data_IF_536694967777
#
_entry.id   IF_536694967777
#
_cell.length_a   1.000
_cell.length_b   1.000
_cell.length_c   1.000
_cell.angle_alpha   90.00
_cell.angle_beta   90.00
_cell.angle_gamma   90.00
#
_symmetry.space_group_name_H-M   'P 1'
#
loop_
_entity.id
_entity.type
_entity.pdbx_description
1 polymer ?
#
# COMPACT_ATOMS: atom_id res chain seq x y z
N UNK A 1 11.90 -1.82 9.01
CA UNK A 1 12.93 -1.17 8.58
C UNK A 1 14.09 -1.46 8.70
N UNK A 2 14.62 -2.34 7.31
CA UNK A 2 15.34 -2.69 7.38
C UNK A 2 16.75 -1.85 6.51
N UNK A 3 17.86 -1.47 6.95
CA UNK A 3 18.94 -0.96 6.34
C UNK A 3 19.08 -0.88 4.89
N UNK A 4 18.99 -0.07 3.87
CA UNK A 4 19.55 -0.35 2.86
C UNK A 4 18.64 -1.16 1.55
N UNK A 5 17.57 -0.57 1.90
CA UNK A 5 15.86 -1.34 1.52
C UNK A 5 16.16 -0.62 0.34
N UNK A 6 15.94 -0.50 -0.77
CA UNK A 6 15.61 0.25 -1.98
C UNK A 6 14.83 -0.68 -3.19
N UNK A 7 14.48 0.15 -3.61
CA UNK A 7 13.50 -0.64 -5.31
C UNK A 7 14.83 -1.43 -6.16
N UNK A 8 14.58 -2.43 -6.96
CA UNK A 8 15.39 -2.73 -7.98
C UNK A 8 14.92 -2.28 -9.57
N UNK A 9 13.96 -1.73 -9.79
CA UNK A 9 13.37 -0.47 -11.21
C UNK A 9 13.94 0.24 -10.83
N UNK A 10 14.14 1.68 -12.09
CA UNK A 10 14.55 2.44 -11.72
C UNK A 10 13.29 3.47 -11.15
N UNK A 11 13.82 4.75 -10.25
CA UNK A 11 12.52 5.30 -9.42
C UNK A 11 11.71 5.94 -10.52
N UNK A 12 12.21 6.46 -11.84
CA UNK A 12 11.09 7.12 -12.86
C UNK A 12 9.69 6.38 -13.44
N UNK A 13 10.32 4.61 -13.24
CA UNK A 13 9.16 3.94 -13.79
C UNK A 13 8.31 3.24 -12.35
N UNK A 14 9.25 3.87 -11.68
CA UNK A 14 8.08 3.28 -9.99
C UNK A 14 7.26 4.00 -9.44
N UNK A 15 6.68 4.28 -10.06
CA UNK A 15 5.68 5.52 -9.80
C UNK A 15 3.89 4.85 -10.96
N UNK A 16 2.40 5.27 -10.26
CA UNK A 16 1.71 4.99 -10.76
C UNK A 16 1.59 5.39 -12.54
N UNK A 17 1.22 5.12 -13.13
CA UNK A 17 1.43 5.43 -14.58
C UNK A 17 0.95 7.16 -14.28
N UNK A 18 -0.61 7.42 -13.53
CA UNK A 18 -1.50 8.12 -13.62
C UNK A 18 -0.60 9.54 -12.44
N UNK A 19 0.39 9.13 -11.25
CA UNK A 19 0.72 9.39 -10.65
C UNK A 19 2.26 9.50 -10.32
N UNK A 20 2.80 10.21 -11.48
CA UNK A 20 4.45 10.19 -11.71
C UNK A 20 4.49 11.27 -10.38
N UNK A 21 6.36 10.56 -9.82
CA UNK A 21 6.81 11.42 -8.95
C UNK A 21 7.98 11.77 -9.39
N UNK A 22 8.48 13.17 -9.81
CA UNK A 22 9.50 13.73 -10.47
C UNK A 22 10.42 14.13 -9.13
N UNK A 23 10.32 13.76 -8.04
CA UNK A 23 11.55 14.35 -6.76
C UNK A 23 12.02 13.24 -6.33
N UNK A 24 12.27 12.09 -7.14
CA UNK A 24 13.31 11.04 -6.40
C UNK A 24 14.52 11.38 -6.42
N UNK A 25 14.91 10.95 -5.14
CA UNK A 25 16.37 11.66 -5.22
C UNK A 25 17.85 10.92 -5.39
N UNK A 26 17.21 9.57 -6.29
CA UNK A 26 18.16 8.88 -7.26
C UNK A 26 17.33 7.96 -8.01
N UNK A 27 18.59 7.38 -9.00
CA UNK A 27 18.08 6.03 -9.90
C UNK A 27 17.24 5.04 -8.89
N UNK A 28 17.50 4.54 -7.92
CA UNK A 28 16.73 3.69 -7.01
C UNK A 28 16.67 3.95 -5.61
N UNK A 29 15.24 4.68 -5.42
CA UNK A 29 14.51 5.53 -4.34
C UNK A 29 14.56 4.50 -3.31
N UNK A 30 15.36 4.51 -2.47
CA UNK A 30 14.86 4.14 -1.06
C UNK A 30 13.63 4.08 -0.37
N UNK A 31 13.59 2.95 0.92
CA UNK A 31 12.21 2.46 1.22
C UNK A 31 11.48 3.82 1.99
N UNK A 32 12.14 5.00 2.48
CA UNK A 32 11.45 5.98 3.05
C UNK A 32 10.59 6.79 1.84
N UNK A 33 11.72 7.15 0.69
CA UNK A 33 10.70 7.86 -0.12
C UNK A 33 9.91 6.89 -0.90
N UNK A 34 9.51 5.70 -0.98
CA UNK A 34 8.47 4.97 -1.89
C UNK A 34 7.29 4.95 -0.69
N UNK A 35 7.56 4.97 0.86
CA UNK A 35 6.48 4.99 1.81
C UNK A 35 6.12 6.56 1.94
N UNK A 36 6.80 7.22 1.58
CA UNK A 36 6.23 8.55 1.52
C UNK A 36 5.71 8.96 -0.01
N UNK A 37 5.37 8.67 -0.92
CA UNK A 37 5.13 8.51 -2.03
C UNK A 37 4.03 7.72 -1.92
N UNK A 38 3.35 6.82 -1.46
CA UNK A 38 2.90 5.83 -0.89
C UNK A 38 1.50 6.63 -0.23
N UNK A 39 2.02 6.86 1.05
CA UNK A 39 1.46 8.23 1.20
C UNK A 39 0.63 9.17 1.09
N UNK A 40 1.16 10.03 0.13
CA UNK A 40 0.73 11.04 -0.88
C UNK A 40 -0.03 10.47 -1.05
N UNK A 41 -0.28 9.38 -2.41
CA UNK A 41 -1.01 9.14 -3.14
C UNK A 41 -2.50 8.51 -2.59
N UNK A 42 -2.19 8.09 -0.89
CA UNK A 42 -3.64 7.39 -0.54
C UNK A 42 -4.22 8.86 0.09
N UNK A 43 -3.95 9.89 0.63
CA UNK A 43 -3.82 11.27 1.13
C UNK A 43 -4.82 11.80 0.32
N UNK A 44 -3.77 12.00 -1.25
CA UNK A 44 -4.43 13.05 -2.37
C UNK A 44 -5.87 12.07 -2.78
N UNK A 45 -6.00 10.75 -3.29
CA UNK A 45 -6.99 10.60 -3.19
C UNK A 45 -8.18 10.27 -2.76
N UNK A 46 -8.16 10.57 -0.97
CA UNK A 46 -8.98 10.18 0.37
C UNK A 46 -9.25 8.59 0.28
N UNK A 47 -7.94 8.09 -0.09
CA UNK A 47 -8.01 6.75 0.50
C UNK A 47 -8.31 6.17 1.83
N UNK A 48 -7.60 6.90 2.66
CA UNK A 48 -7.14 6.32 4.10
C UNK A 48 -8.70 6.24 4.86
N UNK A 49 -9.75 6.94 4.58
CA UNK A 49 -11.14 6.96 4.99
C UNK A 49 -11.49 5.35 4.81
N UNK A 50 -11.31 5.05 3.85
CA UNK A 50 -11.80 3.32 3.15
C UNK A 50 -10.75 2.90 4.00
N UNK A 51 -9.63 2.93 4.54
CA UNK A 51 -8.47 1.48 4.46
C UNK A 51 -8.71 1.74 6.01
N UNK A 52 -8.73 0.38 6.73
CA UNK A 52 -8.90 -0.21 8.45
C UNK A 52 -6.69 -0.84 8.10
N UNK A 53 -6.16 0.21 8.54
CA UNK A 53 -4.59 0.05 9.06
C UNK A 53 -4.99 -0.84 10.56
N UNK A 54 -3.56 -1.44 10.91
CA UNK A 54 -3.65 -2.64 12.13
C UNK A 54 -4.17 -3.73 11.97
N UNK A 55 -5.33 -4.07 11.35
CA UNK A 55 -6.28 -5.04 10.83
C UNK A 55 -5.92 -6.20 9.80
N UNK A 56 -5.60 -7.19 10.72
CA UNK A 56 -5.08 -8.51 9.78
C UNK A 56 -6.23 -8.89 9.62
N UNK A 57 -6.85 -10.00 8.35
CA UNK A 57 -7.28 -10.38 7.66
C UNK A 57 -7.46 -12.29 8.24
N UNK A 58 -7.66 -12.64 9.13
CA UNK A 58 -7.11 -14.02 9.43
C UNK A 58 -8.25 -15.15 8.69
N UNK A 59 -9.20 -14.75 8.16
CA UNK A 59 -9.92 -15.46 7.23
C UNK A 59 -10.60 -15.03 6.72
N UNK A 60 -11.13 -15.95 5.35
CA UNK A 60 -12.07 -15.64 4.41
C UNK A 60 -13.09 -16.64 3.83
N UNK A 61 -14.48 -16.84 4.31
CA UNK A 61 -14.97 -18.32 3.77
C UNK A 61 -16.22 -17.27 2.49
N UNK A 62 -16.05 -17.90 1.47
CA UNK A 62 -17.37 -17.93 0.16
C UNK A 62 -18.85 -18.70 1.61
N UNK A 63 -20.00 -17.84 1.38
CA UNK A 63 -21.40 -17.94 1.93
C UNK A 63 -22.18 -18.02 0.59
N UNK A 64 -22.28 -19.09 0.75
CA UNK A 64 -23.02 -19.82 -1.05
C UNK A 64 -24.62 -19.11 -1.00
N UNK A 65 -25.43 -19.00 0.37
CA UNK A 65 -26.98 -18.88 0.62
C UNK A 65 -26.48 -17.05 -0.01
N UNK A 66 -26.08 -16.23 0.42
CA UNK A 66 -25.57 -14.89 0.33
C UNK A 66 -25.08 -14.52 -1.00
N UNK A 67 -24.46 -15.46 -1.67
CA UNK A 67 -23.69 -15.16 -2.60
C UNK A 67 -21.98 -14.03 -2.44
N UNK A 68 -21.98 -14.13 -0.91
CA UNK A 68 -20.67 -12.95 -0.50
C UNK A 68 -19.59 -13.78 0.57
N UNK A 69 -18.50 -13.23 0.25
CA UNK A 69 -17.25 -13.39 1.05
C UNK A 69 -17.84 -12.50 2.60
N UNK A 70 -17.92 -13.73 3.22
CA UNK A 70 -17.32 -13.43 4.92
C UNK A 70 -16.01 -13.04 5.11
N UNK A 71 -15.50 -12.74 5.85
CA UNK A 71 -14.03 -11.91 5.93
C UNK A 71 -14.26 -11.75 7.68
N UNK A 72 -12.52 -12.43 8.18
CA UNK A 72 -12.85 -12.64 9.53
C UNK A 72 -11.57 -11.97 10.19
N UNK A 73 -11.36 -10.61 10.32
CA UNK A 73 -9.94 -10.04 10.98
C UNK A 73 -9.98 -10.79 12.46
N UNK A 74 -8.75 -10.25 12.76
CA UNK A 74 -8.31 -10.58 14.43
C UNK A 74 -8.27 -9.36 14.80
N UNK A 75 -8.83 -9.28 16.24
CA UNK A 75 -8.98 -8.42 16.67
C UNK A 75 -7.61 -8.08 16.99
N UNK A 76 -6.68 -7.14 16.68
CA UNK A 76 -5.38 -6.54 17.57
C UNK A 76 -5.12 -6.46 18.59
N UNK A 77 -4.42 -6.91 19.68
CA UNK A 77 -4.18 -7.06 20.47
C UNK A 77 -4.25 -5.30 21.12
#
# INVERSE_FOLDING_TARGET
>A
HYPGCACDVQSALYSFSFEQNPNWSRMYAQQHEIKAYLKHCAEKYGLMKHIRLNTHVAGARFDETHQRWVVETCDSP
#
